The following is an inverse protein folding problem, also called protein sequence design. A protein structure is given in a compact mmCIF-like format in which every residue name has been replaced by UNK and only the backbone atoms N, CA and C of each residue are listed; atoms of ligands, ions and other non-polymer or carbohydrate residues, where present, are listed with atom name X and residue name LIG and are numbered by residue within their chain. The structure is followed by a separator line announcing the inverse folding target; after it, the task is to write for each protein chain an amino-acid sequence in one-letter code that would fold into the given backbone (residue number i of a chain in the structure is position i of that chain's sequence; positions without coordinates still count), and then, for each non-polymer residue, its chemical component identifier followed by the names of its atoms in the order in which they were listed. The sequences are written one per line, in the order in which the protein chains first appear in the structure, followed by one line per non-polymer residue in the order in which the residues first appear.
data_IF_622252037753
#
_entry.id   IF_622252037753
#
_cell.length_a   1.000
_cell.length_b   1.000
_cell.length_c   1.000
_cell.angle_alpha   90.00
_cell.angle_beta   90.00
_cell.angle_gamma   90.00
#
_symmetry.space_group_name_H-M   'P 1'
#
loop_
_entity.id
_entity.type
_entity.pdbx_description
1 polymer ?
#
# COMPACT_ATOMS: atom_id res chain seq x y z
N UNK A 1 22.39 -4.45 -7.98
CA UNK A 1 21.15 -5.08 -8.19
C UNK A 1 20.93 -6.35 -7.86
N UNK A 2 19.59 -6.42 -6.76
CA UNK A 2 18.97 -7.00 -6.01
C UNK A 2 18.54 -8.33 -6.97
N UNK A 3 19.05 -9.49 -6.79
CA UNK A 3 18.71 -10.70 -7.94
C UNK A 3 17.55 -10.95 -7.67
N UNK A 4 17.28 -11.85 -8.44
CA UNK A 4 15.61 -12.40 -7.81
C UNK A 4 15.62 -13.37 -6.47
N UNK A 5 15.96 -13.69 -6.03
CA UNK A 5 16.29 -14.45 -4.45
C UNK A 5 16.15 -13.86 -3.39
N UNK A 6 16.39 -12.63 -3.31
CA UNK A 6 15.99 -11.72 -2.21
C UNK A 6 14.35 -11.33 -1.77
N UNK A 7 13.42 -11.65 -2.33
CA UNK A 7 12.29 -11.94 -2.13
C UNK A 7 11.72 -13.12 -1.58
N UNK A 8 10.51 -13.25 -0.34
CA UNK A 8 9.76 -13.87 0.27
C UNK A 8 8.41 -13.73 -0.49
N UNK A 9 7.38 -14.14 -0.95
CA UNK A 9 6.77 -14.88 -1.13
C UNK A 9 5.42 -15.54 -0.43
N UNK A 10 4.19 -15.08 -0.25
CA UNK A 10 2.92 -15.75 -0.03
C UNK A 10 2.03 -15.35 -1.49
N UNK A 11 0.91 -16.27 -1.12
CA UNK A 11 -0.06 -16.15 -2.05
C UNK A 11 -1.37 -16.25 -1.31
N UNK A 12 -2.51 -15.34 -0.68
CA UNK A 12 -3.40 -15.79 -0.47
C UNK A 12 -4.62 -17.25 -0.52
N UNK A 13 -5.50 -17.52 0.07
CA UNK A 13 -6.23 -18.52 -0.60
C UNK A 13 -6.93 -18.39 -1.69
N UNK A 14 -7.39 -17.18 -2.39
CA UNK A 14 -8.12 -16.44 -2.78
C UNK A 14 -7.58 -16.66 -4.26
N UNK A 15 -6.30 -16.44 -4.07
CA UNK A 15 -5.23 -16.70 -5.23
C UNK A 15 -5.22 -15.24 -6.11
N UNK A 16 -5.51 -14.21 -5.51
CA UNK A 16 -5.73 -12.95 -6.26
C UNK A 16 -4.94 -11.94 -5.62
N UNK A 17 -4.82 -12.29 -4.30
CA UNK A 17 -3.61 -11.50 -3.13
C UNK A 17 -2.66 -12.35 -2.95
N UNK A 18 -1.56 -10.97 -3.27
CA UNK A 18 0.01 -11.39 -3.04
C UNK A 18 0.62 -10.85 -1.73
N UNK A 19 1.22 -11.39 -1.26
CA UNK A 19 2.36 -11.13 0.07
C UNK A 19 3.54 -11.09 -0.49
N UNK A 20 4.80 -10.28 -0.39
CA UNK A 20 5.53 -10.07 -0.82
C UNK A 20 6.23 -9.30 0.59
N UNK A 21 7.71 -10.14 0.67
CA UNK A 21 8.90 -8.69 1.56
C UNK A 21 9.83 -9.41 0.97
N UNK A 22 10.33 -7.81 0.33
CA UNK A 22 11.63 -7.62 -0.45
C UNK A 22 12.80 -6.88 -0.23
N UNK A 23 13.59 -7.59 0.58
CA UNK A 23 14.92 -6.88 0.76
C UNK A 23 16.07 -5.99 -0.05
N UNK A 24 15.71 -5.09 -0.26
CA UNK A 24 16.92 -3.98 -0.70
C UNK A 24 18.19 -4.01 -0.64
N UNK A 25 19.09 -3.92 -1.21
CA UNK A 25 20.27 -3.83 -0.70
C UNK A 25 20.56 -2.42 -0.72
N UNK A 26 21.82 -1.82 0.34
CA UNK A 26 22.18 -0.03 -0.32
C UNK A 26 22.71 -0.33 -1.26
N UNK A 27 22.76 0.85 -2.24
CA UNK A 27 23.75 0.79 -3.38
C UNK A 27 25.16 0.62 -2.96
N UNK A 28 25.90 1.42 -1.94
CA UNK A 28 26.77 1.82 -1.12
C UNK A 28 27.54 0.68 -0.89
N UNK A 29 27.04 -0.86 -0.43
CA UNK A 29 27.13 -1.84 0.05
C UNK A 29 28.85 -2.32 -0.78
N UNK A 30 29.46 -2.87 0.70
CA UNK A 30 31.17 -3.09 0.15
C UNK A 30 31.57 -4.32 0.90
N UNK A 31 32.41 -4.51 0.98
CA UNK A 31 33.11 -6.04 2.14
C UNK A 31 33.16 -5.76 3.42
N UNK A 32 32.74 -4.88 4.13
CA UNK A 32 32.88 -4.21 5.26
C UNK A 32 31.58 -3.81 6.01
N UNK A 33 30.73 -3.23 4.84
CA UNK A 33 29.17 -2.84 4.98
C UNK A 33 28.33 -2.88 4.67
N UNK A 34 27.43 -3.79 4.71
CA UNK A 34 26.49 -4.62 4.15
C UNK A 34 24.90 -4.45 5.15
N UNK A 35 24.36 -2.78 4.23
CA UNK A 35 22.92 -2.46 4.75
C UNK A 35 22.15 -3.18 3.48
N UNK A 36 21.05 -3.16 4.34
CA UNK A 36 20.07 -3.66 3.73
C UNK A 36 18.27 -3.10 4.27
N UNK A 37 17.07 -3.08 3.98
CA UNK A 37 16.01 -2.61 3.99
C UNK A 37 14.70 -3.76 3.42
N UNK A 38 14.02 -4.35 4.76
CA UNK A 38 12.76 -4.45 4.02
C UNK A 38 11.57 -4.26 3.64
N UNK A 39 10.93 -3.65 2.45
CA UNK A 39 10.02 -3.58 2.37
C UNK A 39 9.25 -5.21 2.12
N UNK A 40 8.08 -4.27 2.36
CA UNK A 40 6.56 -5.14 2.39
C UNK A 40 5.44 -4.38 1.54
N UNK A 41 4.90 -5.34 0.87
CA UNK A 41 3.81 -4.91 -0.25
C UNK A 41 2.70 -6.34 -0.26
N UNK A 42 1.26 -5.89 -0.44
CA UNK A 42 0.65 -6.61 -0.77
C UNK A 42 -0.27 -5.59 -1.73
N UNK A 43 -0.47 -6.83 -3.15
CA UNK A 43 -0.93 -6.53 -3.82
C UNK A 43 -1.73 -7.67 -4.71
N UNK A 44 -2.70 -7.09 -6.08
CA UNK A 44 -3.75 -7.98 -6.08
C UNK A 44 -3.66 -8.15 -7.84
N UNK A 45 -3.99 -8.84 -8.04
CA UNK A 45 -3.77 -9.48 -9.79
C UNK A 45 -5.01 -8.79 -10.54
N UNK A 46 -6.17 -8.72 -9.73
CA UNK A 46 -7.27 -8.04 -10.45
C UNK A 46 -7.14 -6.19 -10.40
N UNK A 47 -6.82 -6.13 -9.62
CA UNK A 47 -6.39 -4.26 -9.63
C UNK A 47 -5.31 -4.52 -10.52
N UNK A 48 -4.29 -5.11 -10.48
CA UNK A 48 -3.46 -4.72 -11.58
C UNK A 48 -3.51 -5.22 -12.73
N UNK A 49 -4.40 -6.25 -13.12
CA UNK A 49 -4.77 -6.59 -14.64
C UNK A 49 -5.64 -4.74 -15.13
N UNK A 50 -6.93 -5.00 -14.20
CA UNK A 50 -7.48 -3.02 -14.26
C UNK A 50 -6.29 -2.02 -14.80
N UNK A 51 -5.27 -1.81 -14.65
CA UNK A 51 -3.93 -1.23 -14.77
C UNK A 51 -3.98 0.15 -13.76
N UNK A 52 -4.49 -0.44 -12.65
CA UNK A 52 -4.30 0.61 -11.58
C UNK A 52 -3.03 0.48 -10.67
N UNK A 53 -2.29 1.52 -10.43
CA UNK A 53 -1.38 1.07 -9.27
C UNK A 53 -0.16 -0.14 -9.09
N UNK A 54 -0.28 -0.80 -10.47
CA UNK A 54 0.76 -1.67 -10.28
C UNK A 54 -0.54 -3.06 -9.46
N UNK A 55 -1.42 -3.03 -9.45
CA UNK A 55 -1.95 -3.29 -8.29
C UNK A 55 -2.18 -3.96 -6.52
N UNK A 56 -0.75 -2.51 -6.21
CA UNK A 56 -0.35 -2.16 -4.87
C UNK A 56 -1.54 -1.99 -4.11
N UNK A 57 -1.48 -2.57 -3.27
CA UNK A 57 -2.94 -1.98 -2.14
C UNK A 57 -2.20 -1.93 -0.79
N UNK A 58 -1.42 -2.49 -0.65
CA UNK A 58 -0.43 -1.97 1.25
C UNK A 58 0.59 -2.25 1.42
N UNK A 59 1.54 -1.06 1.80
CA UNK A 59 2.92 -2.03 2.96
C UNK A 59 3.76 -0.40 2.78
N UNK A 60 5.20 -1.06 3.03
CA UNK A 60 5.66 0.13 3.40
C UNK A 60 7.55 -0.47 3.57
N UNK A 61 8.43 0.16 4.29
CA UNK A 61 9.27 -0.38 4.89
C UNK A 61 9.44 -0.76 6.21
N UNK A 62 9.98 -1.81 6.59
CA UNK A 62 10.00 -2.17 8.11
C UNK A 62 9.75 -1.72 9.11
N UNK A 63 10.44 -0.89 8.89
CA UNK A 63 11.37 0.08 9.96
C UNK A 63 9.84 1.04 10.41
N UNK A 64 9.38 1.87 9.07
CA UNK A 64 7.77 2.31 9.79
C UNK A 64 6.74 2.17 9.69
N UNK A 65 6.27 0.30 9.42
CA UNK A 65 5.03 -0.20 9.30
C UNK A 65 5.26 -1.11 10.99
N UNK A 66 6.66 -0.77 11.71
CA UNK A 66 6.59 -1.50 12.99
C UNK A 66 6.42 -0.09 14.07
N UNK A 67 6.70 -0.15 15.77
CA UNK A 67 6.37 0.70 16.48
C UNK A 67 7.29 1.91 16.64
N UNK A 68 8.43 1.67 15.56
CA UNK A 68 9.31 3.03 15.50
C UNK A 68 8.76 4.07 14.49
N UNK A 69 7.79 4.04 13.68
CA UNK A 69 7.15 4.76 12.68
C UNK A 69 8.11 5.26 11.78
N UNK A 70 9.54 4.90 11.50
CA UNK A 70 10.30 5.65 10.88
C UNK A 70 11.52 4.65 10.01
N UNK A 71 11.97 4.93 9.23
CA UNK A 71 12.41 5.00 8.02
C UNK A 71 14.27 4.02 8.68
N UNK A 72 14.54 2.61 8.64
CA UNK A 72 16.04 2.03 9.05
C UNK A 72 16.36 1.36 8.10
N UNK A 73 17.95 1.38 8.04
CA UNK A 73 18.62 0.75 7.31
C UNK A 73 19.46 -0.49 8.11
N UNK A 74 19.44 -1.87 8.00
CA UNK A 74 19.74 -2.69 8.73
C UNK A 74 21.43 -3.72 8.24
N UNK A 75 21.87 -3.46 9.12
CA UNK A 75 23.29 -3.51 8.98
C UNK A 75 23.59 -5.02 9.26
N UNK A 76 24.28 -6.15 7.81
CA UNK A 76 24.74 -7.24 8.07
C UNK A 76 26.20 -7.67 8.24
N UNK A 77 26.50 -6.93 8.37
CA UNK A 77 28.13 -6.63 8.09
C UNK A 77 28.62 -6.70 9.82
N UNK A 78 29.78 -8.04 10.22
CA UNK A 78 30.61 -8.27 11.37
C UNK A 78 29.88 -8.47 11.90
N UNK A 79 29.91 -7.89 13.33
CA UNK A 79 29.40 -8.91 14.95
C UNK A 79 28.01 -9.02 15.40
N UNK A 80 27.13 -7.36 14.32
CA UNK A 80 25.64 -6.99 14.28
C UNK A 80 25.38 -8.22 13.52
N UNK A 81 25.71 -9.00 12.56
CA UNK A 81 25.07 -9.89 11.83
C UNK A 81 23.67 -10.77 12.83
N UNK A 82 24.35 -11.93 13.60
CA UNK A 82 23.12 -12.26 14.17
C UNK A 82 22.14 -11.48 14.98
N UNK A 83 22.47 -10.66 15.48
CA UNK A 83 21.58 -9.35 16.53
C UNK A 83 20.69 -8.92 15.19
N UNK A 84 21.25 -8.46 13.89
CA UNK A 84 19.98 -7.92 13.53
C UNK A 84 19.15 -8.88 12.65
N UNK A 85 19.68 -9.69 12.48
CA UNK A 85 18.81 -10.98 12.17
C UNK A 85 17.48 -11.38 12.75
N UNK A 86 18.19 -11.80 13.80
CA UNK A 86 17.24 -11.73 15.15
C UNK A 86 16.34 -10.57 15.10
N UNK A 87 16.86 -9.19 15.01
CA UNK A 87 15.85 -8.15 15.25
C UNK A 87 14.85 -7.97 13.97
N UNK A 88 15.38 -7.87 12.83
CA UNK A 88 14.30 -8.04 11.90
C UNK A 88 13.05 -9.44 11.85
N UNK A 89 13.53 -10.16 12.27
CA UNK A 89 13.07 -11.76 12.24
C UNK A 89 11.56 -11.79 13.26
N UNK A 90 11.73 -10.98 14.23
CA UNK A 90 11.09 -10.58 15.42
C UNK A 90 10.29 -9.18 14.70
N UNK A 91 10.67 -8.02 14.26
CA UNK A 91 9.55 -7.07 13.65
C UNK A 91 8.79 -7.93 12.67
N UNK A 92 9.13 -8.94 11.75
CA UNK A 92 8.63 -9.58 10.84
C UNK A 92 7.17 -10.13 11.48
N UNK A 93 7.59 -10.69 12.47
CA UNK A 93 6.25 -11.80 13.65
C UNK A 93 5.58 -10.77 14.24
N UNK A 94 6.07 -9.73 14.35
CA UNK A 94 5.22 -9.24 15.01
C UNK A 94 4.42 -7.83 14.48
N UNK A 95 4.72 -7.31 13.66
CA UNK A 95 3.83 -6.45 12.97
C UNK A 95 4.03 -6.76 11.34
N UNK A 96 4.48 -7.21 10.81
CA UNK A 96 4.33 -7.95 9.02
C UNK A 96 3.09 -8.88 8.80
N UNK A 97 3.23 -10.14 9.68
CA UNK A 97 2.65 -11.40 9.58
C UNK A 97 1.38 -11.06 9.92
N UNK A 98 1.08 -10.38 11.18
CA UNK A 98 -0.10 -9.59 11.29
C UNK A 98 -1.38 -8.41 10.03
N UNK A 99 -0.37 -8.32 9.60
CA UNK A 99 -0.82 -7.48 8.36
C UNK A 99 -1.66 -8.38 7.25
N UNK A 100 0.10 -9.53 6.67
CA UNK A 100 -0.74 -10.12 6.31
C UNK A 100 -1.86 -11.47 6.57
N UNK A 101 -2.23 -11.91 7.50
CA UNK A 101 -3.13 -12.41 8.16
C UNK A 101 -4.92 -11.61 8.14
N UNK A 102 -4.78 -10.26 7.96
CA UNK A 102 -5.78 -9.55 8.01
C UNK A 102 -6.13 -9.39 6.35
N UNK A 103 -5.61 -9.55 5.24
CA UNK A 103 -5.19 -9.79 4.19
C UNK A 103 -5.59 -10.91 3.48
N UNK A 104 -5.76 -12.03 4.33
CA UNK A 104 -6.10 -13.12 4.06
C UNK A 104 -7.78 -13.35 3.96
N UNK A 105 -8.36 -12.76 5.19
CA UNK A 105 -10.21 -12.79 5.54
C UNK A 105 -10.42 -11.01 4.68
N UNK A 106 -10.42 -11.33 3.15
CA UNK A 106 -11.10 -10.03 2.63
C UNK A 106 -12.23 -9.50 3.65
N UNK A 107 -13.52 -10.09 3.75
CA UNK A 107 -14.46 -9.68 4.29
C UNK A 107 -14.40 -9.02 6.16
N UNK A 108 -14.17 -9.86 6.44
CA UNK A 108 -13.20 -8.57 7.96
C UNK A 108 -12.42 -7.82 7.86
N UNK A 109 -11.24 -8.05 7.06
CA UNK A 109 -10.46 -6.71 6.59
C UNK A 109 -11.50 -5.58 5.83
N UNK A 110 -12.12 -5.23 5.20
CA UNK A 110 -12.31 -4.54 4.89
C UNK A 110 -13.72 -4.15 5.92
N UNK A 111 -13.84 -4.51 6.78
CA UNK A 111 -14.61 -4.21 7.89
C UNK A 111 -14.11 -3.41 8.86
N UNK A 112 -12.73 -3.86 9.20
CA UNK A 112 -11.79 -3.39 10.01
C UNK A 112 -11.06 -1.85 9.54
N UNK A 113 -11.12 -2.40 8.36
CA UNK A 113 -10.33 -1.02 7.60
C UNK A 113 -11.48 0.17 7.38
N UNK A 114 -12.99 -0.25 7.46
CA UNK A 114 -13.87 0.77 7.94
C UNK A 114 -14.24 1.37 8.94
N UNK A 115 -13.63 0.50 9.92
CA UNK A 115 -14.18 0.81 11.46
C UNK A 115 -12.33 1.40 12.10
N UNK A 116 -11.51 0.96 11.56
CA UNK A 116 -9.86 1.99 12.01
C UNK A 116 -9.74 3.22 11.44
N UNK A 117 -8.89 3.27 11.46
CA UNK A 117 -8.14 5.10 11.31
C UNK A 117 -6.72 4.29 9.91
N UNK A 118 -7.14 3.62 9.40
CA UNK A 118 -5.70 3.40 8.31
C UNK A 118 -6.37 3.71 7.44
N UNK A 119 -5.76 4.99 6.74
CA UNK A 119 -6.02 6.00 5.56
C UNK A 119 -4.76 5.71 4.72
N UNK A 120 -4.77 4.88 3.43
CA UNK A 120 -4.28 4.76 2.08
C UNK A 120 -4.92 5.17 1.07
N UNK A 121 -4.57 6.05 -0.21
CA UNK A 121 -4.88 5.81 -1.55
C UNK A 121 -5.30 4.66 -1.85
N UNK A 122 -4.34 3.48 -1.55
CA UNK A 122 -4.42 2.37 -2.40
C UNK A 122 -5.39 1.54 -1.80
N UNK A 123 -5.83 2.00 -0.50
CA UNK A 123 -6.47 1.07 -0.23
C UNK A 123 -8.39 1.76 -0.52
N UNK A 124 -8.56 2.40 -1.35
CA UNK A 124 -9.70 2.42 -1.97
C UNK A 124 -10.09 1.52 -2.72
N UNK A 125 -8.50 1.33 -3.97
CA UNK A 125 -8.98 0.44 -4.93
C UNK A 125 -9.46 -1.20 -4.36
N UNK A 126 -8.72 -1.44 -3.53
CA UNK A 126 -9.07 -2.53 -2.82
C UNK A 126 -10.59 -2.60 -1.90
N UNK A 127 -11.13 -1.36 -1.39
CA UNK A 127 -12.30 -1.16 -0.94
C UNK A 127 -13.71 -1.32 -2.53
N UNK A 128 -13.00 -1.13 -3.29
CA UNK A 128 -14.19 -1.30 -4.52
C UNK A 128 -14.17 -2.10 -4.91
N UNK A 129 -12.83 -3.37 -5.56
CA UNK A 129 -12.51 -4.61 -5.70
C UNK A 129 -13.09 -5.38 -4.87
N UNK A 130 -12.82 -5.53 -3.49
CA UNK A 130 -13.53 -6.68 -3.33
C UNK A 130 -14.71 -6.20 -2.27
N UNK A 131 -14.37 -5.03 -1.79
CA UNK A 131 -15.57 -4.75 -0.88
C UNK A 131 -17.09 -3.98 -1.98
N UNK A 132 -17.16 -3.93 -3.03
CA UNK A 132 -18.14 -2.81 -3.64
C UNK A 132 -17.75 -1.79 -3.92
N UNK A 133 -18.35 -1.13 -4.25
CA UNK A 133 -18.89 0.36 -4.40
C UNK A 133 -19.53 1.29 -3.43
N UNK A 134 -20.25 0.91 -2.98
CA UNK A 134 -20.67 1.00 -1.28
C UNK A 134 -19.85 1.13 -0.08
N UNK A 135 -18.97 -0.11 -0.19
CA UNK A 135 -18.01 0.03 0.90
C UNK A 135 -16.79 0.96 0.42
N UNK A 136 -16.19 1.16 -1.04
CA UNK A 136 -15.40 2.03 -1.38
C UNK A 136 -16.26 3.48 -1.27
N UNK A 137 -17.32 4.03 -1.20
CA UNK A 137 -17.75 5.18 -1.15
C UNK A 137 -17.72 5.51 0.33
N UNK A 138 -18.07 5.06 0.94
CA UNK A 138 -17.92 4.81 3.03
C UNK A 138 -16.46 5.19 3.24
N UNK A 139 -15.31 4.40 2.39
CA UNK A 139 -13.70 4.84 2.61
C UNK A 139 -13.35 6.02 2.06
N UNK A 140 -13.78 5.89 1.10
CA UNK A 140 -13.72 7.96 0.64
C UNK A 140 -13.92 8.94 0.97
N UNK A 141 -15.26 8.76 1.73
CA UNK A 141 -16.09 9.54 2.47
C UNK A 141 -14.90 9.91 3.79
N UNK A 142 -14.73 8.81 4.28
CA UNK A 142 -13.72 8.83 5.92
C UNK A 142 -13.03 9.98 5.00
N UNK A 143 -11.66 9.20 4.29
CA UNK A 143 -10.59 9.96 3.67
C UNK A 143 -10.60 11.09 3.61
N UNK A 144 -12.06 11.87 2.63
CA UNK A 144 -12.21 12.92 2.33
C UNK A 144 -12.09 13.95 4.09
N UNK A 145 -12.86 13.40 4.59
CA UNK A 145 -13.15 13.99 6.02
C UNK A 145 -11.75 14.45 6.96
N UNK A 146 -10.91 13.57 6.83
CA UNK A 146 -9.72 13.33 7.77
C UNK A 146 -8.94 14.31 6.64
N UNK A 147 -8.65 14.77 5.50
CA UNK A 147 -7.64 14.97 4.74
C UNK A 147 -7.53 16.12 4.69
N UNK A 148 -6.17 16.71 5.27
CA UNK A 148 -6.03 18.07 5.25
C UNK A 148 -6.29 19.22 3.91
N UNK A 149 -5.77 17.88 2.50
CA UNK A 149 -6.15 18.45 1.42
C UNK A 149 -7.64 18.75 0.96
N UNK A 150 -8.62 18.41 1.31
CA UNK A 150 -10.19 17.94 1.52
C UNK A 150 -10.59 19.15 0.42
N UNK A 151 -10.35 20.47 0.06
CA UNK A 151 -10.83 21.60 -0.59
C UNK A 151 -10.26 20.97 -1.78
N UNK A 152 -8.70 21.02 -1.99
CA UNK A 152 -8.25 20.66 -3.08
C UNK A 152 -8.72 19.27 -4.18
N UNK A 153 -8.71 18.44 -3.19
CA UNK A 153 -9.54 17.07 -3.40
C UNK A 153 -10.65 17.38 -4.36
N UNK A 154 -11.26 17.95 -3.42
CA UNK A 154 -13.05 18.87 -3.83
C UNK A 154 -12.91 19.39 -5.44
N UNK A 155 -12.26 20.21 -5.59
CA UNK A 155 -11.94 21.09 -6.19
C UNK A 155 -11.20 20.49 -7.96
N UNK A 156 -10.70 19.66 -7.10
CA UNK A 156 -10.24 18.30 -8.41
C UNK A 156 -10.88 17.87 -9.05
N UNK A 157 -11.81 16.68 -7.94
CA UNK A 157 -12.87 16.09 -8.42
C UNK A 157 -14.22 16.64 -9.55
N UNK A 158 -14.25 18.16 -9.07
CA UNK A 158 -14.94 18.48 -9.71
C UNK A 158 -14.82 19.30 -11.22
N UNK A 159 -13.43 19.70 -11.70
CA UNK A 159 -12.72 19.96 -12.43
C UNK A 159 -12.61 18.68 -13.60
N UNK A 160 -12.61 17.42 -13.06
CA UNK A 160 -12.59 16.18 -14.12
C UNK A 160 -14.20 16.21 -14.53
N UNK A 161 -15.88 16.59 -14.25
CA UNK A 161 -16.89 16.74 -14.82
C UNK A 161 -17.03 17.34 -15.83
N UNK A 162 -15.88 18.23 -16.25
CA UNK A 162 -15.42 18.85 -17.15
C UNK A 162 -14.73 18.18 -18.46
N UNK A 163 -14.04 17.06 -18.18
CA UNK A 163 -13.34 16.15 -19.17
C UNK A 163 -13.99 15.05 -19.66
N UNK A 164 -13.85 14.23 -20.92
CA UNK A 164 -13.85 13.22 -21.48
C UNK A 164 -13.37 12.35 -20.29
N UNK A 165 -14.44 11.00 -19.97
CA UNK A 165 -13.42 9.94 -19.38
C UNK A 165 -12.39 8.99 -19.84
N UNK A 166 -12.11 9.32 -21.39
CA UNK A 166 -11.06 8.87 -22.12
C UNK A 166 -9.75 9.30 -21.93
N UNK A 167 -9.69 10.85 -21.46
CA UNK A 167 -9.09 12.00 -20.90
C UNK A 167 -8.31 11.45 -20.03
N UNK A 168 -9.05 11.18 -19.01
CA UNK A 168 -8.77 10.97 -17.29
C UNK A 168 -7.35 9.59 -17.08
N UNK A 169 -6.18 10.29 -17.29
CA UNK A 169 -5.40 9.42 -17.34
C UNK A 169 -5.02 8.93 -15.75
N UNK A 170 -4.95 7.43 -15.78
CA UNK A 170 -4.50 6.90 -14.01
C UNK A 170 -3.19 6.93 -14.11
N UNK A 171 -2.35 6.93 -14.61
CA UNK A 171 -0.77 6.65 -14.66
C UNK A 171 -0.07 8.13 -14.14
N UNK A 172 -1.18 9.04 -14.29
CA UNK A 172 0.07 10.54 -13.92
C UNK A 172 -0.98 11.10 -12.92
N UNK A 173 0.21 11.71 -12.39
CA UNK A 173 -0.37 12.20 -10.79
C UNK A 173 -0.23 13.85 -10.96
N UNK A 174 -1.24 14.85 -10.90
CA UNK A 174 -0.95 16.00 -10.56
C UNK A 174 -0.43 16.49 -9.49
N UNK A 175 -0.64 15.70 -8.49
CA UNK A 175 -0.39 15.62 -7.10
C UNK A 175 -0.83 14.64 -6.14
N UNK A 176 -0.09 15.05 -4.82
CA UNK A 176 -0.66 13.37 -3.59
C UNK A 176 -1.92 13.27 -3.82
N UNK A 177 -2.78 12.11 -4.25
CA UNK A 177 -4.19 11.54 -3.93
C UNK A 177 -4.89 11.50 -5.28
N UNK A 178 -4.21 12.89 -6.47
CA UNK A 178 -4.76 13.29 -7.27
C UNK A 178 -5.58 11.37 -8.29
N UNK A 179 -4.58 10.06 -8.39
CA UNK A 179 -4.94 9.03 -9.04
C UNK A 179 -6.51 8.72 -8.27
N UNK A 180 -6.20 8.65 -7.18
CA UNK A 180 -7.01 8.55 -6.11
C UNK A 180 -8.53 9.08 -6.22
N UNK A 181 -8.81 10.33 -6.64
CA UNK A 181 -9.71 11.08 -7.16
C UNK A 181 -9.99 10.52 -8.39
N UNK A 182 -9.34 10.52 -9.41
CA UNK A 182 -9.53 10.02 -10.58
C UNK A 182 -10.25 8.95 -10.90
N UNK A 183 -9.78 8.07 -10.32
CA UNK A 183 -10.34 6.82 -9.86
C UNK A 183 -11.62 7.05 -9.38
N UNK A 184 -12.02 7.55 -8.14
CA UNK A 184 -13.16 7.70 -7.64
C UNK A 184 -14.05 8.22 -8.20
N UNK A 185 -13.65 9.25 -9.67
CA UNK A 185 -14.82 9.65 -10.47
C UNK A 185 -15.26 8.53 -11.34
N UNK A 186 -14.14 8.31 -12.13
CA UNK A 186 -14.40 7.50 -13.01
C UNK A 186 -15.25 6.18 -12.51
N UNK A 187 -15.28 5.36 -11.36
CA UNK A 187 -16.05 4.87 -10.63
C UNK A 187 -17.03 4.74 -10.26
N UNK A 188 -17.72 6.39 -10.62
CA UNK A 188 -19.03 7.07 -9.85
C UNK A 188 -19.41 6.94 -8.34
N UNK A 189 -17.82 7.19 -7.51
CA UNK A 189 -18.04 7.45 -6.03
C UNK A 189 -17.28 8.60 -6.03
N UNK A 190 -18.91 9.27 -5.27
CA UNK A 190 -19.24 10.87 -5.60
C UNK A 190 -18.43 11.19 -3.83
N UNK A 191 -18.11 12.81 -4.12
CA UNK A 191 -18.12 13.37 -3.30
C UNK A 191 -19.26 14.16 -2.28
N UNK A 192 -19.55 13.56 -0.96
CA UNK A 192 -20.86 13.81 -0.28
C UNK A 192 -20.50 15.31 -0.04
N UNK A 193 -20.96 16.23 -0.47
CA UNK A 193 -21.23 17.63 0.31
C UNK A 193 -21.51 18.12 1.79
#
# INVERSE_FOLDING_TARGET
MLSNGQKLKRVAKDKDIFFEIYFQANRNNDKYSVEFIPHIRIYSKSIKRAGINNGFIYGGDLGSLSSRKSHKWWQLAGASYKYTVEEVSKLIKIHVIPIFDYFEDTQANIDRILEGNCTSDSLLYYMYYFGGKNKAQQYFNRILKENKLKNKYISFYESLRSMSPENINLNYSEFSGAIMIKFAYLNGIEIEK
#
